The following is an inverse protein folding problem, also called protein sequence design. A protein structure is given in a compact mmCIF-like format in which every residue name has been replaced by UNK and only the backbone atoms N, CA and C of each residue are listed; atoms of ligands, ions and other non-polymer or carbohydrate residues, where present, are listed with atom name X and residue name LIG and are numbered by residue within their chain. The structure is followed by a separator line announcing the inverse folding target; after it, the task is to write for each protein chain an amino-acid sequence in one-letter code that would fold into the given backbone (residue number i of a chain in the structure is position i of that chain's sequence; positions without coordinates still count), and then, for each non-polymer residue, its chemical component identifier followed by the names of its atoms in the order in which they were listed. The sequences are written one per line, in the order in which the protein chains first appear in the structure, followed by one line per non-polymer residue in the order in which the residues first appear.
data_IF_958646647922
#
_entry.id   IF_958646647922
#
_cell.length_a   1.000
_cell.length_b   1.000
_cell.length_c   1.000
_cell.angle_alpha   90.00
_cell.angle_beta   90.00
_cell.angle_gamma   90.00
#
_symmetry.space_group_name_H-M   'P 1'
#
loop_
_entity.id
_entity.type
_entity.pdbx_description
1 polymer ?
#
# COMPACT_ATOMS: atom_id res chain seq x y z
N UNK A 1 35.61 21.62 -5.40
CA UNK A 1 35.33 19.92 -5.26
C UNK A 1 33.77 20.02 -5.34
N UNK A 2 33.47 19.44 -6.31
CA UNK A 2 32.42 19.54 -7.09
C UNK A 2 31.39 18.27 -6.76
N UNK A 3 30.28 18.26 -5.56
CA UNK A 3 29.93 17.35 -5.29
C UNK A 3 28.56 16.31 -6.29
N UNK A 4 29.14 15.29 -6.41
CA UNK A 4 28.49 14.09 -7.25
C UNK A 4 26.92 13.84 -6.84
N UNK A 5 25.95 14.24 -7.53
CA UNK A 5 25.02 13.99 -7.02
C UNK A 5 24.16 13.09 -8.58
N UNK A 6 24.63 11.55 -8.11
CA UNK A 6 23.59 10.88 -8.77
C UNK A 6 22.17 10.70 -9.56
N UNK A 7 22.66 11.23 -10.21
CA UNK A 7 20.92 11.21 -11.43
C UNK A 7 20.79 9.80 -11.74
N UNK A 8 20.01 9.33 -10.68
CA UNK A 8 19.31 7.43 -11.58
C UNK A 8 18.01 8.24 -12.02
N UNK A 9 17.71 7.47 -13.60
CA UNK A 9 15.93 7.35 -13.86
C UNK A 9 16.19 6.26 -13.31
N UNK A 10 14.49 6.04 -12.50
CA UNK A 10 14.03 4.85 -11.86
C UNK A 10 13.14 5.14 -12.78
N UNK A 11 12.13 4.11 -12.61
CA UNK A 11 10.59 4.06 -13.41
C UNK A 11 10.47 3.80 -11.53
N UNK A 12 9.04 4.28 -11.69
CA UNK A 12 8.14 3.89 -10.24
C UNK A 12 7.15 3.41 -10.40
N UNK A 13 6.51 1.82 -10.20
CA UNK A 13 5.72 1.22 -10.67
C UNK A 13 4.97 0.96 -9.26
N UNK A 14 3.60 1.06 -9.12
CA UNK A 14 2.88 0.67 -8.45
C UNK A 14 2.17 -1.42 -8.56
N UNK A 15 2.88 -1.76 -7.20
CA UNK A 15 2.69 -3.22 -7.58
C UNK A 15 1.53 -3.28 -7.41
N UNK A 16 0.72 -2.88 -6.02
CA UNK A 16 -0.69 -3.28 -6.21
C UNK A 16 -1.63 -2.70 -7.87
N UNK A 17 -1.35 -1.68 -8.00
CA UNK A 17 -2.03 -1.14 -9.76
C UNK A 17 -1.95 -2.35 -10.40
N UNK A 18 -0.50 -3.29 -10.60
CA UNK A 18 -0.52 -4.12 -11.60
C UNK A 18 -0.95 -4.89 -11.83
N UNK A 19 -1.24 -5.46 -10.39
CA UNK A 19 -1.89 -7.18 -9.54
C UNK A 19 -3.31 -6.82 -10.10
N UNK A 20 -3.94 -5.58 -9.60
CA UNK A 20 -4.83 -5.72 -10.01
C UNK A 20 -5.47 -5.67 -11.62
N UNK A 21 -4.68 -4.85 -13.01
CA UNK A 21 -4.60 -4.62 -13.97
C UNK A 21 -4.31 -5.88 -15.06
N UNK A 22 -4.04 -6.94 -14.31
CA UNK A 22 -3.83 -8.26 -15.17
C UNK A 22 -3.25 -8.32 -16.09
N UNK A 23 -2.11 -7.81 -16.31
CA UNK A 23 -1.60 -8.02 -17.43
C UNK A 23 0.07 -8.53 -17.22
N UNK A 24 0.27 -9.12 -16.32
CA UNK A 24 1.50 -9.62 -16.33
C UNK A 24 1.19 -11.66 -15.94
N UNK A 25 2.22 -12.04 -16.96
CA UNK A 25 2.57 -13.53 -17.18
C UNK A 25 2.55 -14.14 -16.22
N UNK A 26 1.36 -15.50 -15.30
CA UNK A 26 1.78 -16.30 -14.75
C UNK A 26 3.51 -16.90 -13.96
N UNK A 27 3.75 -17.17 -15.26
CA UNK A 27 5.41 -17.33 -14.72
C UNK A 27 6.30 -15.98 -15.23
N UNK A 28 6.08 -14.83 -14.61
CA UNK A 28 6.76 -13.51 -14.66
C UNK A 28 7.06 -13.53 -13.07
N UNK A 29 8.68 -13.75 -12.75
CA UNK A 29 9.67 -13.43 -11.67
C UNK A 29 9.30 -12.44 -10.46
N UNK A 30 8.66 -11.24 -11.43
CA UNK A 30 8.55 -9.90 -10.60
C UNK A 30 6.85 -10.33 -10.37
N UNK A 31 5.90 -10.24 -11.01
CA UNK A 31 4.44 -10.95 -10.97
C UNK A 31 4.90 -11.93 -9.79
N UNK A 32 4.80 -12.46 -9.92
CA UNK A 32 5.17 -14.01 -8.64
C UNK A 32 5.73 -12.75 -7.31
N UNK A 33 6.71 -12.34 -7.30
CA UNK A 33 6.95 -12.18 -5.84
C UNK A 33 5.77 -10.65 -5.84
N UNK A 34 5.45 -9.81 -6.33
CA UNK A 34 4.29 -9.27 -6.29
C UNK A 34 3.00 -9.98 -5.35
N UNK A 35 3.02 -10.74 -5.99
CA UNK A 35 1.35 -11.62 -5.54
C UNK A 35 1.88 -12.71 -3.99
N UNK A 36 3.41 -12.38 -3.97
CA UNK A 36 3.78 -13.57 -2.42
C UNK A 36 3.36 -11.85 -1.61
N UNK A 37 3.91 -10.84 -2.29
CA UNK A 37 3.79 -9.71 -1.11
C UNK A 37 2.55 -8.94 -0.70
N UNK A 38 1.64 -9.29 -1.83
CA UNK A 38 0.52 -8.36 -1.64
C UNK A 38 -1.08 -9.77 -1.33
N UNK A 39 -0.10 -11.10 -0.93
CA UNK A 39 -1.19 -12.21 -0.85
C UNK A 39 -1.52 -11.66 0.96
N UNK A 40 -3.22 -12.18 0.89
CA UNK A 40 -3.22 -12.07 2.16
C UNK A 40 -3.72 -13.66 2.72
N UNK A 41 -3.74 -14.63 1.46
CA UNK A 41 -4.42 -15.58 1.87
C UNK A 41 -3.64 -16.71 1.59
N UNK A 42 -2.95 -17.32 3.03
CA UNK A 42 -1.97 -18.53 3.16
C UNK A 42 -2.19 -19.25 2.21
N UNK A 43 -3.15 -19.93 1.68
CA UNK A 43 -3.23 -21.15 1.24
C UNK A 43 -2.37 -20.77 -0.19
N UNK A 44 -2.68 -20.07 -1.12
CA UNK A 44 -2.20 -19.48 -2.07
C UNK A 44 -0.81 -19.55 -1.97
N UNK A 45 0.24 -19.30 -1.31
CA UNK A 45 1.19 -19.16 -1.12
C UNK A 45 2.27 -20.43 -1.35
N UNK A 46 1.93 -21.43 -1.04
CA UNK A 46 2.44 -22.87 -1.39
C UNK A 46 2.58 -22.88 -3.17
N UNK A 47 1.33 -22.49 -3.49
CA UNK A 47 1.86 -22.87 -5.30
C UNK A 47 2.35 -21.68 -5.96
N UNK A 48 2.57 -20.27 -5.15
CA UNK A 48 3.31 -19.17 -5.59
C UNK A 48 4.89 -19.60 -5.20
N UNK A 49 4.99 -20.56 -4.57
CA UNK A 49 6.68 -20.80 -3.72
C UNK A 49 7.25 -21.96 -4.57
N UNK A 50 6.20 -22.77 -5.25
CA UNK A 50 6.17 -23.67 -6.30
C UNK A 50 6.72 -23.08 -7.70
N UNK A 51 5.71 -22.22 -7.99
CA UNK A 51 6.00 -21.55 -9.43
C UNK A 51 7.49 -20.84 -9.20
N UNK A 52 7.44 -19.98 -8.60
CA UNK A 52 8.82 -19.02 -8.10
C UNK A 52 10.14 -20.62 -8.43
N UNK A 53 9.84 -21.61 -7.58
CA UNK A 53 11.35 -22.53 -7.76
C UNK A 53 11.57 -23.03 -9.23
N UNK A 54 10.15 -23.86 -9.72
CA UNK A 54 10.31 -24.38 -10.65
C UNK A 54 10.97 -23.09 -11.77
N UNK A 55 10.28 -21.64 -11.51
CA UNK A 55 10.84 -20.15 -12.57
C UNK A 55 12.57 -20.74 -12.47
N UNK A 56 12.95 -20.87 -11.12
CA UNK A 56 14.43 -20.58 -11.24
C UNK A 56 15.39 -21.84 -11.31
N UNK A 57 14.87 -23.03 -11.62
CA UNK A 57 15.20 -24.29 -11.93
C UNK A 57 15.71 -23.97 -12.93
N UNK A 58 17.41 -24.38 -13.01
CA UNK A 58 17.93 -24.45 -14.27
C UNK A 58 19.72 -24.07 -13.52
N UNK A 59 20.79 -24.96 -14.65
CA UNK A 59 22.22 -23.93 -14.45
C UNK A 59 22.03 -23.08 -14.76
N UNK A 60 22.60 -21.79 -13.95
CA UNK A 60 22.91 -20.33 -13.62
C UNK A 60 22.05 -19.76 -12.85
N UNK A 61 21.24 -20.18 -12.19
CA UNK A 61 20.36 -19.51 -11.64
C UNK A 61 20.45 -19.80 -10.00
N UNK A 62 21.12 -20.23 -9.58
CA UNK A 62 21.64 -20.98 -8.20
C UNK A 62 21.68 -19.47 -7.08
N UNK A 63 22.20 -18.07 -7.86
CA UNK A 63 22.69 -16.86 -6.94
C UNK A 63 21.21 -16.68 -6.77
N UNK A 64 20.31 -16.64 -7.88
CA UNK A 64 18.87 -16.09 -7.89
C UNK A 64 17.97 -16.77 -6.89
N UNK A 65 18.27 -17.79 -7.06
CA UNK A 65 17.70 -18.94 -6.15
C UNK A 65 17.76 -18.58 -4.62
N UNK A 66 19.05 -18.60 -4.34
CA UNK A 66 19.97 -18.51 -2.71
C UNK A 66 19.24 -16.91 -2.64
N UNK A 67 19.25 -16.11 -3.68
CA UNK A 67 18.69 -14.59 -3.39
C UNK A 67 17.58 -14.54 -2.78
N UNK A 68 16.23 -15.05 -3.60
CA UNK A 68 15.15 -15.21 -3.78
C UNK A 68 14.55 -15.99 -2.43
N UNK A 69 15.51 -16.85 -1.91
CA UNK A 69 15.08 -17.71 -0.83
C UNK A 69 15.61 -16.80 0.50
N UNK A 70 16.45 -16.32 0.54
CA UNK A 70 17.03 -14.96 1.68
C UNK A 70 15.78 -13.91 1.95
N UNK A 71 15.60 -13.37 0.48
CA UNK A 71 14.67 -12.41 0.34
C UNK A 71 13.21 -12.36 1.11
N UNK A 72 12.65 -14.05 0.28
CA UNK A 72 11.47 -14.54 0.89
C UNK A 72 11.14 -14.93 2.26
N UNK A 73 12.52 -15.55 3.06
CA UNK A 73 12.83 -15.53 4.06
C UNK A 73 12.46 -14.63 5.03
N UNK A 74 13.35 -13.35 4.22
CA UNK A 74 13.39 -11.94 5.55
C UNK A 74 11.95 -11.83 5.70
N UNK A 75 10.96 -11.33 4.12
CA UNK A 75 9.58 -10.75 4.39
C UNK A 75 8.69 -11.59 4.97
N UNK A 76 8.85 -13.06 4.90
CA UNK A 76 8.08 -14.61 5.91
C UNK A 76 8.55 -13.90 7.25
N UNK A 77 10.06 -13.63 7.53
CA UNK A 77 10.28 -13.48 9.03
C UNK A 77 10.05 -11.75 9.72
N UNK A 78 10.21 -10.86 8.36
CA UNK A 78 9.88 -9.21 8.88
C UNK A 78 8.47 -9.38 9.60
N UNK A 79 7.81 -10.18 8.29
CA UNK A 79 6.26 -10.47 9.31
C UNK A 79 5.66 -11.49 10.09
N UNK A 80 6.61 -11.95 10.67
CA UNK A 80 6.75 -12.85 11.71
C UNK A 80 6.53 -12.61 12.94
N UNK A 81 7.76 -11.74 13.26
CA UNK A 81 8.36 -12.09 14.88
C UNK A 81 8.33 -13.26 15.72
N UNK A 82 9.00 -13.95 14.70
CA UNK A 82 9.22 -15.30 15.25
C UNK A 82 9.71 -15.47 16.54
N UNK A 83 9.14 -16.28 17.84
CA UNK A 83 9.18 -16.16 18.88
C UNK A 83 10.39 -17.50 18.91
N UNK A 84 10.63 -18.36 18.03
CA UNK A 84 11.87 -18.90 17.94
C UNK A 84 13.01 -18.55 16.72
N UNK A 85 13.82 -18.84 17.26
CA UNK A 85 14.97 -18.56 15.81
C UNK A 85 14.68 -19.59 14.72
N UNK A 86 14.74 -18.72 13.88
CA UNK A 86 14.33 -19.90 12.58
C UNK A 86 16.17 -19.66 11.65
N UNK A 87 16.05 -21.61 11.57
CA UNK A 87 17.24 -21.48 10.61
C UNK A 87 17.39 -20.91 9.10
N UNK A 88 18.21 -20.13 8.74
CA UNK A 88 18.69 -19.43 7.69
C UNK A 88 18.47 -20.55 6.39
N UNK A 89 17.60 -19.82 5.38
CA UNK A 89 17.44 -21.00 4.03
C UNK A 89 18.45 -20.55 3.15
N UNK A 90 19.16 -21.70 2.45
CA UNK A 90 19.88 -21.02 1.03
C UNK A 90 19.67 -21.34 0.12
N UNK A 91 18.29 -22.39 -0.40
CA UNK A 91 17.27 -22.47 -1.21
C UNK A 91 15.65 -21.89 -1.25
N UNK A 92 14.98 -21.73 -1.99
CA UNK A 92 13.76 -22.14 -1.83
C UNK A 92 12.66 -23.10 -1.67
N UNK A 93 13.93 -24.56 -2.61
CA UNK A 93 13.51 -25.53 -1.59
C UNK A 93 13.49 -25.60 0.39
N UNK A 94 14.55 -25.57 0.62
CA UNK A 94 14.92 -25.39 2.00
C UNK A 94 13.52 -24.45 2.55
N UNK A 95 13.49 -23.67 1.74
CA UNK A 95 12.41 -22.59 1.99
C UNK A 95 10.53 -23.58 2.41
N UNK A 96 10.92 -23.90 1.45
CA UNK A 96 9.59 -24.90 1.12
C UNK A 96 9.46 -26.12 2.36
N UNK A 97 10.26 -26.68 2.38
CA UNK A 97 10.42 -27.58 3.06
C UNK A 97 10.36 -27.03 4.76
N UNK A 98 10.85 -26.01 5.24
CA UNK A 98 10.73 -25.18 6.32
C UNK A 98 9.34 -24.99 6.79
N UNK A 99 9.12 -24.38 5.69
CA UNK A 99 6.95 -23.88 5.52
C UNK A 99 6.00 -24.82 6.06
N UNK A 100 6.68 -26.16 5.25
CA UNK A 100 5.50 -27.63 5.21
C UNK A 100 5.71 -28.15 6.76
N UNK A 101 6.99 -27.92 7.05
CA UNK A 101 7.26 -28.34 8.54
C UNK A 101 6.59 -27.88 9.64
N UNK A 102 6.12 -26.49 9.67
CA UNK A 102 5.37 -26.14 10.67
C UNK A 102 4.45 -24.86 9.98
N UNK A 103 3.82 -25.33 9.33
CA UNK A 103 2.16 -24.87 8.60
C UNK A 103 1.46 -24.07 9.08
N UNK A 104 0.96 -24.06 10.56
CA UNK A 104 0.52 -23.42 11.57
C UNK A 104 0.47 -22.48 12.37
N UNK A 105 2.00 -22.23 12.12
CA UNK A 105 3.15 -20.85 12.71
C UNK A 105 3.14 -20.11 11.80
N UNK A 106 2.97 -20.41 10.84
CA UNK A 106 2.93 -19.33 9.62
C UNK A 106 1.73 -18.79 8.90
N UNK A 107 0.75 -19.46 9.47
CA UNK A 107 -0.86 -19.12 8.95
C UNK A 107 -1.48 -18.43 10.37
N UNK A 108 -1.17 -18.35 11.85
CA UNK A 108 -1.54 -17.91 12.39
C UNK A 108 -1.00 -16.60 12.53
N UNK A 109 0.12 -16.26 12.54
CA UNK A 109 0.83 -15.22 12.11
C UNK A 109 0.55 -13.98 11.14
N UNK A 110 0.91 -14.47 9.80
CA UNK A 110 0.52 -13.98 8.77
C UNK A 110 -1.15 -13.27 8.97
N UNK A 111 -2.27 -13.99 9.84
CA UNK A 111 -3.36 -13.46 9.44
C UNK A 111 -3.53 -12.71 10.66
N UNK A 112 -2.66 -12.49 11.83
CA UNK A 112 -2.24 -11.88 12.79
C UNK A 112 -2.24 -10.33 12.20
N UNK A 113 -0.99 -10.19 11.42
CA UNK A 113 -0.17 -9.15 10.67
C UNK A 113 -1.21 -8.40 9.81
N UNK A 114 -1.98 -9.05 8.79
CA UNK A 114 -2.67 -8.91 7.91
C UNK A 114 -3.85 -7.86 8.75
N UNK A 115 -4.36 -8.33 9.98
CA UNK A 115 -5.75 -7.57 10.74
C UNK A 115 -4.95 -6.20 10.76
N UNK A 116 -3.72 -6.20 11.47
CA UNK A 116 -3.02 -5.11 11.84
C UNK A 116 -2.60 -4.43 11.08
N UNK A 117 -2.29 -4.55 9.93
CA UNK A 117 -1.74 -3.61 8.80
C UNK A 117 -3.24 -2.86 8.07
N UNK A 118 -4.43 -3.90 7.73
CA UNK A 118 -5.52 -3.71 7.39
C UNK A 118 -6.41 -2.67 8.48
N UNK A 119 -5.89 -2.63 9.76
CA UNK A 119 -6.85 -1.96 10.48
C UNK A 119 -5.86 -0.49 11.01
N UNK A 120 -4.63 -0.59 10.44
CA UNK A 120 -3.78 0.62 10.13
C UNK A 120 -4.00 1.54 9.28
N UNK A 121 -4.26 0.66 7.86
CA UNK A 121 -4.38 1.56 6.59
C UNK A 121 -6.25 1.75 6.70
N UNK A 122 -6.90 0.91 6.76
CA UNK A 122 -8.45 1.92 7.95
C UNK A 122 -8.27 2.28 8.71
N UNK A 123 -7.55 2.97 9.73
CA UNK A 123 -7.80 4.17 10.55
C UNK A 123 -7.24 5.16 9.76
N UNK A 124 -6.48 5.07 9.23
CA UNK A 124 -5.30 6.25 8.27
C UNK A 124 -6.45 6.74 7.11
N UNK A 125 -7.13 5.73 6.57
CA UNK A 125 -7.68 6.26 5.45
C UNK A 125 -9.50 7.19 6.17
N UNK A 126 -9.98 6.60 7.38
CA UNK A 126 -10.98 7.11 8.41
C UNK A 126 -10.60 8.19 9.08
N UNK A 127 -8.91 8.08 8.86
CA UNK A 127 -8.78 9.55 10.01
C UNK A 127 -8.83 10.58 8.96
N UNK A 128 -8.46 10.38 7.52
CA UNK A 128 -8.21 11.02 6.60
C UNK A 128 -9.30 11.98 5.89
N UNK A 129 -10.11 10.75 5.63
CA UNK A 129 -11.89 10.84 5.22
C UNK A 129 -12.50 12.02 6.47
N UNK A 130 -12.30 11.61 7.82
CA UNK A 130 -13.66 12.37 8.64
C UNK A 130 -12.49 13.62 8.75
N UNK A 131 -11.42 13.82 8.31
CA UNK A 131 -10.90 15.32 8.40
C UNK A 131 -11.08 16.06 7.17
N UNK A 132 -11.85 15.59 5.95
CA UNK A 132 -12.36 16.14 4.71
C UNK A 132 -13.45 16.94 5.31
N UNK A 133 -14.29 15.72 5.67
CA UNK A 133 -15.81 16.06 6.13
C UNK A 133 -16.01 16.98 6.92
N UNK A 134 -15.02 16.43 8.20
CA UNK A 134 -15.02 17.70 9.07
C UNK A 134 -14.72 19.44 8.56
N UNK A 135 -13.21 19.45 7.48
CA UNK A 135 -13.07 20.73 7.23
C UNK A 135 -14.40 21.02 6.35
N UNK A 136 -14.86 20.45 5.42
CA UNK A 136 -16.04 20.31 4.55
C UNK A 136 -17.28 21.16 5.55
N UNK A 137 -17.74 20.70 6.53
CA UNK A 137 -18.57 21.04 7.13
C UNK A 137 -18.58 22.25 7.64
N UNK A 138 -17.19 22.65 8.11
CA UNK A 138 -17.18 23.72 8.76
C UNK A 138 -16.76 24.78 8.20
N UNK A 139 -16.55 24.37 6.62
CA UNK A 139 -16.53 25.61 5.84
C UNK A 139 -17.92 26.12 5.63
N UNK A 140 -18.75 25.14 5.49
CA UNK A 140 -20.11 25.43 4.74
C UNK A 140 -21.13 26.00 6.07
N UNK A 141 -20.18 25.84 7.52
CA UNK A 141 -21.22 26.40 8.64
C UNK A 141 -20.51 27.87 8.44
N UNK A 142 -19.60 28.04 8.13
CA UNK A 142 -19.08 29.66 8.67
C UNK A 142 -19.23 30.44 6.82
N UNK A 143 -19.44 30.01 6.00
CA UNK A 143 -20.06 30.25 4.77
C UNK A 143 -21.34 30.82 4.59
N UNK A 144 -22.39 29.81 5.50
CA UNK A 144 -24.02 30.34 6.03
C UNK A 144 -23.89 31.49 6.55
N UNK A 145 -22.70 31.36 7.32
CA UNK A 145 -22.81 32.14 8.75
C UNK A 145 -22.29 33.62 8.20
N UNK A 146 -21.39 33.92 7.38
CA UNK A 146 -20.98 35.08 7.04
C UNK A 146 -22.06 35.92 5.93
N UNK A 147 -22.70 34.72 4.82
CA UNK A 147 -23.37 34.87 3.28
C UNK A 147 -24.84 34.53 3.25
N UNK A 148 -24.97 33.94 4.23
CA UNK A 148 -26.45 33.34 4.25
C UNK A 148 -26.59 31.65 3.72
N UNK A 149 -28.12 31.60 3.57
CA UNK A 149 -28.33 29.94 2.90
C UNK A 149 -27.37 29.86 1.71
N UNK A 150 -26.77 28.54 1.83
CA UNK A 150 -26.42 28.19 0.62
C UNK A 150 -26.79 27.64 -0.39
N UNK A 151 -27.26 27.57 -1.91
CA UNK A 151 -27.61 26.87 -2.57
C UNK A 151 -26.89 25.25 -2.58
N UNK A 152 -27.98 24.22 -2.63
CA UNK A 152 -27.72 22.96 -2.72
C UNK A 152 -26.11 22.56 -4.04
N UNK A 153 -26.03 23.09 -4.79
CA UNK A 153 -24.85 23.10 -5.35
C UNK A 153 -23.78 23.34 -4.66
N UNK A 154 -23.48 24.12 -4.27
CA UNK A 154 -22.63 24.67 -3.51
C UNK A 154 -22.35 23.70 -2.20
N UNK A 155 -23.34 23.54 -1.65
CA UNK A 155 -22.98 22.30 -0.32
C UNK A 155 -22.22 21.16 -0.87
N UNK A 156 -22.91 20.61 -2.27
CA UNK A 156 -22.36 19.33 -2.48
C UNK A 156 -20.81 19.53 -3.58
N UNK A 157 -20.44 20.82 -3.53
CA UNK A 157 -19.17 21.13 -4.19
C UNK A 157 -18.07 21.33 -3.27
N UNK A 158 -18.65 21.60 -1.43
CA UNK A 158 -18.10 21.96 -0.64
C UNK A 158 -17.62 20.78 -0.06
N UNK A 159 -18.63 19.12 -0.19
CA UNK A 159 -18.45 18.43 0.59
C UNK A 159 -18.00 17.50 -0.28
N UNK A 160 -17.86 17.69 -1.75
CA UNK A 160 -16.85 16.86 -2.77
C UNK A 160 -15.52 17.51 -2.80
N UNK A 161 -14.96 18.64 -2.41
CA UNK A 161 -13.80 18.90 -2.33
C UNK A 161 -13.08 18.59 -2.41
N UNK A 162 -11.60 18.38 -2.99
CA UNK A 162 -10.51 17.83 -2.01
C UNK A 162 -10.22 18.83 -1.29
N UNK A 163 -9.06 18.24 -0.28
CA UNK A 163 -8.52 18.81 1.13
C UNK A 163 -7.76 19.69 0.73
N UNK A 164 -7.24 19.83 -0.69
CA UNK A 164 -6.81 21.19 -1.17
C UNK A 164 -7.29 22.15 -1.69
N UNK A 165 -8.78 21.85 -1.80
CA UNK A 165 -9.45 22.90 -2.55
C UNK A 165 -10.31 23.38 -1.25
N UNK A 166 -11.02 22.76 0.16
CA UNK A 166 -11.36 23.23 1.04
C UNK A 166 -10.12 24.04 1.61
N UNK A 167 -8.82 23.91 1.68
CA UNK A 167 -7.57 24.78 2.37
C UNK A 167 -7.89 26.06 1.66
N UNK A 168 -7.54 26.41 0.19
CA UNK A 168 -7.92 27.15 -0.50
C UNK A 168 -9.19 28.02 -0.65
N UNK A 169 -10.40 27.53 -0.49
CA UNK A 169 -11.32 27.96 0.04
C UNK A 169 -11.60 28.97 1.32
N UNK A 170 -11.02 27.49 2.03
CA UNK A 170 -10.93 28.20 3.91
C UNK A 170 -10.12 29.89 4.01
N UNK A 171 -8.98 30.02 3.33
CA UNK A 171 -8.33 31.16 3.19
C UNK A 171 -8.77 32.11 2.41
N UNK A 172 -9.61 31.76 1.15
CA UNK A 172 -10.44 33.05 0.30
C UNK A 172 -11.36 33.19 1.12
N UNK A 173 -12.43 32.62 1.97
CA UNK A 173 -13.45 32.89 2.71
C UNK A 173 -12.54 34.59 4.17
N UNK A 174 -11.37 34.58 4.49
CA UNK A 174 -11.03 35.22 5.01
C UNK A 174 -11.63 36.67 4.62
N UNK A 175 -10.77 36.80 3.52
CA UNK A 175 -10.73 38.08 2.88
C UNK A 175 -12.23 38.24 1.52
N UNK A 176 -12.97 37.03 1.31
CA UNK A 176 -14.05 37.57 0.12
C UNK A 176 -14.97 38.16 0.68
N UNK A 177 -15.48 39.45 -0.26
CA UNK A 177 -16.52 39.80 -0.26
C UNK A 177 -18.04 39.49 -0.64
N UNK A 178 -17.99 38.29 -1.67
CA UNK A 178 -18.96 37.81 -2.00
C UNK A 178 -18.44 36.11 -1.91
N UNK A 179 -19.28 35.02 -2.21
CA UNK A 179 -19.05 33.54 -2.71
C UNK A 179 -18.30 33.66 -3.84
N UNK A 180 -18.84 34.12 -4.71
CA UNK A 180 -17.70 33.72 -5.58
C UNK A 180 -16.53 33.97 -5.80
N UNK A 181 -16.03 34.57 -4.83
CA UNK A 181 -14.75 35.34 -4.47
C UNK A 181 -14.30 33.83 -3.35
N UNK A 182 -14.80 33.63 -2.44
CA UNK A 182 -14.27 32.05 -2.21
C UNK A 182 -13.61 31.02 -3.28
N UNK A 183 -14.90 30.71 -3.83
CA UNK A 183 -14.22 29.64 -5.17
C UNK A 183 -13.80 30.03 -6.34
N UNK A 184 -13.20 31.40 -6.78
CA UNK A 184 -12.33 31.77 -6.94
C UNK A 184 -10.77 31.01 -6.83
N UNK A 185 -11.00 29.49 -7.63
CA UNK A 185 -9.54 28.64 -7.58
C UNK A 185 -9.07 28.52 -9.01
#
# INVERSE_FOLDING_TARGET
MSNYQLQLRYVLIDEGALLRAGGLPDANLAGLLFRLEHSTAIEQIPEILHTLMDAVQGAGFEELNRSLAAYIQHLVLSRAQPQEAVPQVTSLQELVMLISEKPGMWARQWKREGILEGRKEGREEGFQEGRQEGQAALLERQLIHKFGPLPDTLVQRIHTGSAADLEVWSLNLIDADSIEKVFAS
#
